data_IF_035247827058
#
_entry.id   IF_035247827058
#
_cell.length_a   1.000
_cell.length_b   1.000
_cell.length_c   1.000
_cell.angle_alpha   90.00
_cell.angle_beta   90.00
_cell.angle_gamma   90.00
#
_symmetry.space_group_name_H-M   'P 1'
#
loop_
_entity.id
_entity.type
_entity.pdbx_description
1 polymer ?
#
# COMPACT_ATOMS: atom_id res chain seq x y z
N UNK A 1 -5.11 -14.99 -25.38
CA UNK A 1 -6.41 -14.15 -25.04
C UNK A 1 -5.82 -13.34 -23.83
N UNK A 2 -5.85 -12.39 -23.30
CA UNK A 2 -5.01 -11.41 -22.61
C UNK A 2 -6.48 -11.26 -21.20
N UNK A 3 -6.47 -12.30 -20.46
CA UNK A 3 -7.90 -11.68 -19.69
C UNK A 3 -7.62 -10.56 -18.88
N UNK A 4 -8.32 -9.50 -19.58
CA UNK A 4 -8.34 -8.44 -18.86
C UNK A 4 -9.22 -8.04 -17.35
N UNK A 5 -8.22 -8.71 -16.45
CA UNK A 5 -8.51 -8.71 -15.04
C UNK A 5 -8.43 -7.50 -14.12
N UNK A 6 -9.84 -6.90 -14.29
CA UNK A 6 -10.06 -5.54 -13.49
C UNK A 6 -9.67 -5.82 -12.13
N UNK A 7 -8.81 -5.23 -11.80
CA UNK A 7 -8.66 -5.01 -10.16
C UNK A 7 -9.85 -4.31 -9.09
N UNK A 8 -10.45 -5.53 -8.52
CA UNK A 8 -11.59 -4.77 -7.54
C UNK A 8 -10.58 -4.64 -6.12
N UNK A 9 -11.91 -3.57 -5.48
CA UNK A 9 -11.24 -2.73 -3.80
C UNK A 9 -11.59 -4.21 -3.40
N UNK A 10 -11.07 -4.61 -2.31
CA UNK A 10 -11.16 -5.35 -1.14
C UNK A 10 -12.29 -4.88 -0.58
N UNK A 11 -13.36 -5.46 -0.05
CA UNK A 11 -15.01 -4.98 0.65
C UNK A 11 -15.03 -5.87 1.71
N UNK A 12 -14.17 -5.21 2.94
CA UNK A 12 -14.60 -5.79 4.30
C UNK A 12 -14.91 -5.06 5.17
N UNK A 13 -14.59 -5.86 6.70
CA UNK A 13 -14.36 -5.21 7.57
C UNK A 13 -13.74 -4.11 8.02
N UNK A 14 -12.39 -3.84 7.33
CA UNK A 14 -11.59 -3.05 7.43
C UNK A 14 -11.82 -1.90 7.03
N UNK A 15 -12.65 -1.87 5.76
CA UNK A 15 -12.45 -0.67 4.51
C UNK A 15 -13.93 -0.56 5.42
N UNK A 16 -15.28 -1.20 5.92
CA UNK A 16 -16.39 -0.64 6.67
C UNK A 16 -16.03 0.11 7.76
N UNK A 17 -15.35 -0.41 8.80
CA UNK A 17 -14.86 0.77 9.81
C UNK A 17 -14.15 1.67 9.62
N UNK A 18 -14.15 2.38 8.36
CA UNK A 18 -13.17 3.45 7.81
C UNK A 18 -14.18 4.56 6.73
N UNK A 19 -15.32 4.13 7.24
CA UNK A 19 -16.54 4.73 6.56
C UNK A 19 -17.22 4.04 5.00
N UNK A 20 -16.88 2.95 4.95
CA UNK A 20 -16.71 2.19 3.60
C UNK A 20 -16.20 3.05 2.15
N UNK A 21 -15.10 3.94 2.32
CA UNK A 21 -14.55 4.10 1.08
C UNK A 21 -13.30 3.98 1.09
N UNK A 22 -12.69 3.27 0.03
CA UNK A 22 -11.35 2.89 -0.88
C UNK A 22 -10.99 3.64 -1.74
N UNK A 23 -9.94 3.72 -2.21
CA UNK A 23 -9.15 4.21 -3.26
C UNK A 23 -7.69 3.48 -3.35
N UNK A 24 -7.32 3.21 -5.09
CA UNK A 24 -6.06 3.47 -5.07
C UNK A 24 -4.94 4.22 -5.22
N UNK A 25 -3.86 3.83 -4.85
CA UNK A 25 -2.70 4.55 -5.11
C UNK A 25 -1.95 3.95 -5.38
N UNK A 26 -1.09 4.69 -6.32
CA UNK A 26 0.05 3.86 -6.56
C UNK A 26 1.00 4.78 -6.34
N UNK A 27 1.81 4.34 -5.50
CA UNK A 27 2.86 4.57 -4.57
C UNK A 27 4.42 4.73 -4.71
N UNK A 28 5.07 5.77 -4.89
CA UNK A 28 6.34 5.26 -5.61
C UNK A 28 7.39 5.94 -4.50
N UNK A 29 8.48 5.60 -4.67
CA UNK A 29 9.75 6.34 -3.43
C UNK A 29 9.75 7.88 -4.11
N UNK A 30 9.64 8.58 -3.03
CA UNK A 30 10.09 10.41 -2.71
C UNK A 30 11.55 10.26 -3.63
N UNK A 31 12.56 9.71 -3.34
CA UNK A 31 13.52 9.83 -3.36
C UNK A 31 14.39 9.58 -5.30
N UNK A 32 13.71 8.79 -5.48
CA UNK A 32 14.36 8.47 -6.66
C UNK A 32 12.68 8.16 -8.17
N UNK A 33 11.80 8.20 -7.84
CA UNK A 33 10.32 8.17 -8.17
C UNK A 33 10.06 6.86 -8.61
N UNK A 34 10.96 5.59 -8.51
CA UNK A 34 10.57 4.75 -8.52
C UNK A 34 9.08 3.71 -7.98
N UNK A 35 8.32 3.42 -8.48
CA UNK A 35 6.91 2.82 -8.35
C UNK A 35 7.64 1.62 -7.58
N UNK A 36 6.62 1.96 -6.16
CA UNK A 36 7.01 0.72 -5.18
C UNK A 36 5.77 -0.43 -5.68
N UNK A 37 4.34 0.27 -5.16
CA UNK A 37 3.44 -0.42 -5.20
C UNK A 37 1.84 -0.04 -5.47
N UNK A 38 1.24 -0.63 -5.89
CA UNK A 38 -0.41 -0.27 -5.98
C UNK A 38 -1.18 -0.56 -4.92
N UNK A 39 -1.83 0.50 -4.10
CA UNK A 39 -2.38 -0.14 -2.64
C UNK A 39 -3.87 0.45 -2.57
N UNK A 40 -4.11 -0.34 -1.79
CA UNK A 40 -5.54 -0.45 -1.59
C UNK A 40 -5.57 0.84 -0.48
N UNK A 41 -5.89 2.20 -0.21
CA UNK A 41 -6.28 3.14 0.87
C UNK A 41 -7.64 3.28 1.19
N UNK A 42 -7.63 2.22 2.60
CA UNK A 42 -9.21 2.74 3.07
C UNK A 42 -9.54 4.06 3.73
N UNK A 43 -10.93 4.58 4.22
CA UNK A 43 -10.88 5.91 4.62
C UNK A 43 -10.03 7.35 4.36
N UNK A 44 -10.30 8.25 4.78
CA UNK A 44 -9.89 9.35 4.53
C UNK A 44 -7.90 9.75 5.10
N UNK A 45 -8.11 10.65 5.40
CA UNK A 45 -6.37 11.12 5.81
C UNK A 45 -4.99 10.71 5.66
N UNK A 46 -4.00 11.17 6.11
CA UNK A 46 -2.85 10.45 5.42
C UNK A 46 -2.17 9.28 5.59
N UNK A 47 -1.55 8.50 4.51
CA UNK A 47 -1.16 7.47 4.77
C UNK A 47 0.35 7.21 5.79
N UNK A 48 0.12 7.09 6.84
CA UNK A 48 1.04 6.59 7.91
C UNK A 48 1.76 5.85 8.15
N UNK A 49 0.99 4.75 7.22
CA UNK A 49 1.60 2.78 7.57
C UNK A 49 0.57 2.28 6.18
N UNK A 50 0.97 1.56 5.74
CA UNK A 50 1.05 0.26 4.74
C UNK A 50 0.34 -1.07 5.40
N UNK A 51 -0.88 -1.74 5.25
CA UNK A 51 -1.24 -2.56 5.72
C UNK A 51 -0.63 -3.72 4.51
N UNK A 52 0.06 -5.26 5.04
CA UNK A 52 0.80 -5.56 3.97
C UNK A 52 -0.60 -6.30 3.00
N UNK A 53 -1.90 -6.61 3.08
CA UNK A 53 -3.47 -7.13 2.67
C UNK A 53 -3.70 -6.00 2.09
N UNK A 54 -3.11 -4.76 1.91
CA UNK A 54 -3.41 -3.86 1.08
C UNK A 54 -2.41 -3.71 -0.27
N UNK A 55 -1.15 -4.35 0.11
CA UNK A 55 -0.42 -4.17 -1.25
C UNK A 55 -1.21 -5.06 -2.23
N UNK A 56 -1.28 -4.55 -3.42
CA UNK A 56 -2.17 -5.42 -4.31
C UNK A 56 -0.63 -5.89 -5.49
N UNK A 57 -0.09 -4.70 -5.41
CA UNK A 57 1.19 -5.31 -6.98
C UNK A 57 2.00 -4.58 -6.59
N UNK A 58 3.78 -4.87 -6.20
CA UNK A 58 3.63 -6.56 -6.33
C UNK A 58 3.10 -7.02 -4.55
N UNK A 59 2.84 -8.38 -4.82
CA UNK A 59 2.23 -8.56 -3.62
C UNK A 59 3.02 -9.07 -2.50
N UNK A 60 3.36 -8.60 -1.30
CA UNK A 60 3.95 -9.20 0.08
C UNK A 60 3.56 -10.05 0.51
N UNK A 61 4.28 -10.72 1.03
CA UNK A 61 4.08 -11.76 2.64
C UNK A 61 4.53 -10.78 3.91
N UNK A 62 4.83 -9.34 3.95
CA UNK A 62 5.50 -8.87 5.05
C UNK A 62 6.13 -9.26 5.31
N UNK A 63 6.93 -9.77 5.03
CA UNK A 63 8.09 -10.68 6.23
C UNK A 63 9.37 -9.86 6.56
N UNK A 64 9.66 -8.89 6.09
CA UNK A 64 10.95 -8.27 5.90
C UNK A 64 10.80 -7.63 6.94
N UNK A 65 11.83 -6.65 8.04
CA UNK A 65 11.93 -5.72 8.62
C UNK A 65 11.76 -4.83 8.17
N UNK A 66 12.33 -4.25 6.75
CA UNK A 66 12.26 -2.93 6.39
C UNK A 66 11.76 -3.21 4.58
N UNK A 67 11.02 -1.71 4.36
CA UNK A 67 10.34 -2.15 3.82
C UNK A 67 11.13 -0.97 2.77
N UNK A 68 11.96 -0.95 1.73
CA UNK A 68 13.66 -0.58 1.09
C UNK A 68 13.49 -0.74 -0.27
N UNK A 69 13.49 0.74 -0.86
CA UNK A 69 13.34 1.05 -2.41
C UNK A 69 14.21 0.19 -3.32
N UNK A 70 14.17 -1.15 -4.14
CA UNK A 70 14.83 -1.68 -4.80
C UNK A 70 16.02 -1.19 -5.38
N UNK A 71 15.53 0.06 -6.54
CA UNK A 71 16.33 0.98 -7.07
C UNK A 71 17.28 1.91 -6.38
N UNK A 72 16.99 3.07 -5.51
CA UNK A 72 17.92 3.58 -4.55
C UNK A 72 18.27 3.23 -3.23
N UNK A 73 17.91 2.13 -2.95
CA UNK A 73 18.18 1.67 -1.46
C UNK A 73 17.58 2.55 -0.48
N UNK A 74 16.58 3.62 -0.47
CA UNK A 74 16.20 4.37 0.51
C UNK A 74 15.19 3.48 1.42
N UNK A 75 15.28 3.03 2.65
CA UNK A 75 14.54 2.97 3.51
C UNK A 75 13.57 3.33 3.57
N UNK A 76 11.88 3.42 3.47
CA UNK A 76 11.02 3.30 3.29
C UNK A 76 10.01 3.21 4.28
N UNK A 77 10.28 2.53 5.17
CA UNK A 77 9.61 1.59 6.48
C UNK A 77 9.55 0.50 7.26
N UNK A 78 9.32 0.48 8.55
CA UNK A 78 9.51 -0.61 9.36
C UNK A 78 8.58 -1.39 9.29
N UNK A 79 8.82 -2.37 9.17
CA UNK A 79 7.84 -3.51 9.84
C UNK A 79 7.54 -3.61 10.92
N UNK A 80 5.66 -3.89 11.42
CA UNK A 80 5.31 -4.31 12.63
C UNK A 80 3.87 -4.83 12.46
N UNK A 81 3.64 -5.23 13.70
CA UNK A 81 1.72 -5.55 13.69
C UNK A 81 1.46 -4.23 14.08
N UNK A 82 0.11 -3.96 14.33
CA UNK A 82 -0.64 -3.02 14.14
C UNK A 82 -1.56 -3.35 15.42
N UNK A 83 -1.36 -3.23 16.54
CA UNK A 83 -1.97 -3.68 17.69
C UNK A 83 -3.34 -3.47 17.98
N UNK A 84 -3.99 -2.45 17.22
CA UNK A 84 -5.52 -2.17 17.53
C UNK A 84 -6.43 -3.57 16.58
N UNK A 85 -5.28 -3.93 15.15
CA UNK A 85 -5.82 -4.75 14.82
C UNK A 85 -5.51 -6.17 14.27
N UNK A 86 -4.47 -6.50 15.16
CA UNK A 86 -2.89 -7.63 15.60
C UNK A 86 -3.01 -8.02 13.48
N UNK A 87 -3.01 -6.84 12.99
CA UNK A 87 -2.62 -6.88 11.14
C UNK A 87 -1.05 -6.40 11.06
N UNK A 88 -0.32 -6.94 10.31
CA UNK A 88 0.89 -7.06 9.56
C UNK A 88 1.10 -5.59 8.62
N UNK A 89 1.73 -4.71 9.28
CA UNK A 89 1.68 -3.25 8.13
C UNK A 89 3.25 -3.44 8.14
N UNK A 90 3.66 -1.72 7.59
CA UNK A 90 4.60 -0.83 7.87
C UNK A 90 4.21 0.47 8.17
N UNK A 91 5.42 0.43 9.00
CA UNK A 91 4.90 2.24 9.26
C UNK A 91 5.50 3.11 8.25
N UNK A 92 5.32 3.64 7.63
CA UNK A 92 6.32 4.81 6.79
C UNK A 92 6.84 6.06 7.24
N UNK A 93 8.01 6.00 7.17
CA UNK A 93 9.02 7.06 7.41
C UNK A 93 8.25 8.59 6.71
N UNK A 94 8.53 9.55 7.25
CA UNK A 94 8.13 10.91 6.91
C UNK A 94 8.64 11.26 5.33
N UNK A 95 8.12 11.67 4.90
CA UNK A 95 8.19 11.77 3.70
C UNK A 95 8.85 10.80 2.68
N UNK A 96 9.03 9.57 2.59
CA UNK A 96 9.44 8.42 2.17
C UNK A 96 8.57 7.97 0.70
N UNK A 97 7.43 8.62 0.78
CA UNK A 97 6.95 7.86 -0.08
C UNK A 97 6.24 9.19 -1.11
N UNK A 98 5.76 9.27 -2.39
CA UNK A 98 4.81 10.04 -3.43
C UNK A 98 3.40 9.09 -3.63
N UNK A 99 2.39 9.47 -3.92
CA UNK A 99 1.21 8.79 -4.01
C UNK A 99 0.29 9.86 -4.98
N UNK A 100 -0.08 8.73 -5.44
CA UNK A 100 -1.10 9.31 -6.89
C UNK A 100 -1.94 8.50 -6.59
N UNK A 101 -3.44 8.91 -6.65
CA UNK A 101 -4.39 8.36 -7.02
C UNK A 101 -4.69 7.82 -7.90
N UNK A 102 -5.48 6.54 -8.53
CA UNK A 102 -5.44 6.20 -9.67
C UNK A 102 -7.29 5.11 -9.98
N UNK A 103 -7.66 5.17 -11.04
CA UNK A 103 -8.84 4.09 -10.91
C UNK A 103 -8.28 2.89 -10.83
N UNK A 104 -8.76 2.00 -11.24
CA UNK A 104 -9.06 0.51 -11.12
C UNK A 104 -8.60 0.01 -12.69
N UNK A 105 -7.32 -0.38 -13.08
CA UNK A 105 -6.67 -0.27 -14.10
C UNK A 105 -6.74 -1.81 -14.01
N UNK A 106 -6.79 -2.43 -15.57
CA UNK A 106 -7.07 -3.59 -15.56
C UNK A 106 -5.31 -3.97 -15.95
N UNK A 107 -4.94 -4.96 -15.52
CA UNK A 107 -3.42 -5.44 -15.59
C UNK A 107 -3.40 -6.41 -16.73
#
# INVERSE_FOLDING_TARGET
MKSNNIIKLKNDKYRKARGGHARFLNVSCESCGEPLFLYQKDGPGHLKRVYVDRIISPATSGKAKLLICKSCKKVIGTFYIYDKEKRPAYRLYQDAVIKKIVKAKTL
#
